data_IF_305132309453
#
_entry.id   IF_305132309453
#
_cell.length_a   1.000
_cell.length_b   1.000
_cell.length_c   1.000
_cell.angle_alpha   90.00
_cell.angle_beta   90.00
_cell.angle_gamma   90.00
#
_symmetry.space_group_name_H-M   'P 1'
#
loop_
_entity.id
_entity.type
_entity.pdbx_description
1 polymer ?
#
# COMPACT_ATOMS: atom_id res chain seq x y z
N UNK A 1 -8.68 -24.05 -6.71
CA UNK A 1 -7.58 -24.12 -6.95
C UNK A 1 -6.24 -22.93 -6.41
N UNK A 2 -6.41 -21.64 -7.07
CA UNK A 2 -5.30 -20.87 -7.14
C UNK A 2 -5.19 -20.79 -5.54
N UNK A 3 -6.59 -20.52 -4.96
CA UNK A 3 -6.35 -20.30 -3.23
C UNK A 3 -6.08 -21.55 -2.79
N UNK A 4 -6.00 -22.92 -3.19
CA UNK A 4 -5.26 -23.80 -2.18
C UNK A 4 -3.88 -23.61 -2.35
N UNK A 5 -3.31 -23.26 -3.68
CA UNK A 5 -1.78 -23.46 -3.93
C UNK A 5 -1.16 -22.17 -2.88
N UNK A 6 -1.74 -21.06 -2.55
CA UNK A 6 -1.38 -20.27 -1.80
C UNK A 6 -1.60 -21.14 0.03
N UNK A 7 -2.14 -22.06 0.05
CA UNK A 7 -1.84 -23.01 0.86
C UNK A 7 -1.19 -23.64 1.45
N UNK A 8 -0.23 -24.03 0.41
CA UNK A 8 0.96 -25.06 0.16
C UNK A 8 1.85 -24.86 1.15
N UNK A 9 2.31 -25.39 2.07
CA UNK A 9 3.28 -25.36 3.19
C UNK A 9 4.43 -25.36 2.86
N UNK A 10 4.87 -25.85 2.09
CA UNK A 10 6.27 -26.07 1.06
C UNK A 10 6.67 -24.30 1.19
N UNK A 11 7.74 -24.19 1.95
CA UNK A 11 8.60 -22.91 1.34
C UNK A 11 9.43 -22.98 0.67
N UNK A 12 9.81 -21.62 -0.54
CA UNK A 12 10.74 -21.82 -1.43
C UNK A 12 11.64 -22.20 -0.80
N UNK A 13 12.82 -21.88 0.07
CA UNK A 13 13.85 -21.66 0.86
C UNK A 13 14.04 -23.28 0.90
N UNK A 14 13.27 -24.03 1.74
CA UNK A 14 13.20 -25.85 1.89
C UNK A 14 13.20 -26.19 0.32
N UNK A 15 12.93 -25.84 -0.48
CA UNK A 15 13.02 -26.32 -1.62
C UNK A 15 14.52 -26.48 -2.63
N UNK A 16 14.74 -24.93 -2.16
CA UNK A 16 16.46 -24.58 -2.25
C UNK A 16 17.40 -25.37 -1.97
N UNK A 17 16.93 -26.00 -0.57
CA UNK A 17 17.91 -27.01 -0.15
C UNK A 17 17.99 -28.31 -0.64
N UNK A 18 16.64 -28.56 -0.99
CA UNK A 18 16.42 -30.06 -1.58
C UNK A 18 17.77 -30.46 -2.67
N UNK A 19 18.24 -31.85 -2.21
CA UNK A 19 19.13 -32.35 -2.42
C UNK A 19 18.30 -32.75 -4.64
N UNK A 20 17.30 -33.30 -4.78
CA UNK A 20 16.47 -33.78 -6.06
C UNK A 20 14.83 -32.77 -6.10
N UNK A 21 14.90 -31.39 -6.09
CA UNK A 21 13.63 -30.74 -6.62
C UNK A 21 12.80 -31.41 -7.72
N UNK A 22 11.89 -31.79 -7.51
CA UNK A 22 10.99 -31.89 -8.85
C UNK A 22 10.65 -30.84 -10.00
N UNK A 23 10.23 -30.85 -11.30
CA UNK A 23 10.23 -29.76 -12.10
C UNK A 23 9.71 -28.96 -11.73
N UNK A 24 8.81 -29.20 -11.38
CA UNK A 24 7.57 -28.20 -10.63
C UNK A 24 8.18 -27.18 -9.82
N UNK A 25 9.24 -27.56 -8.93
CA UNK A 25 10.42 -27.09 -7.79
C UNK A 25 10.88 -26.13 -8.37
N UNK A 26 11.61 -27.09 -9.36
CA UNK A 26 12.40 -26.14 -10.23
C UNK A 26 12.09 -24.75 -10.88
N UNK A 27 10.55 -25.33 -11.02
CA UNK A 27 10.38 -24.09 -12.02
C UNK A 27 9.98 -22.79 -11.22
N UNK A 28 9.52 -23.37 -9.90
CA UNK A 28 9.20 -22.53 -8.67
C UNK A 28 10.71 -21.30 -8.58
N UNK A 29 11.90 -22.13 -8.20
CA UNK A 29 13.08 -21.42 -8.27
C UNK A 29 13.43 -20.02 -9.22
N UNK A 30 13.02 -21.07 -10.26
CA UNK A 30 13.63 -20.48 -11.31
C UNK A 30 12.84 -19.01 -12.05
N UNK A 31 11.39 -19.17 -11.83
CA UNK A 31 10.68 -17.77 -11.75
C UNK A 31 11.15 -17.03 -10.60
N UNK A 32 11.04 -17.36 -9.72
CA UNK A 32 11.23 -16.53 -8.36
C UNK A 32 12.72 -15.44 -8.74
N UNK A 33 13.82 -16.22 -9.23
CA UNK A 33 15.16 -15.55 -9.96
C UNK A 33 14.67 -14.69 -10.85
N UNK A 34 13.70 -15.51 -11.94
CA UNK A 34 13.69 -14.22 -12.89
C UNK A 34 12.92 -12.78 -12.49
N UNK A 35 11.68 -13.23 -11.72
CA UNK A 35 11.05 -12.02 -11.26
C UNK A 35 11.71 -11.15 -10.65
N UNK A 36 12.66 -11.55 -9.63
CA UNK A 36 13.23 -10.54 -8.76
C UNK A 36 14.84 -10.14 -9.35
N UNK A 37 15.07 -10.64 -10.76
CA UNK A 37 16.11 -9.77 -11.30
C UNK A 37 15.41 -9.29 -12.33
N UNK A 38 14.08 -8.46 -12.26
CA UNK A 38 13.59 -7.56 -13.19
C UNK A 38 13.65 -6.26 -12.36
N UNK A 39 14.30 -6.59 -11.09
CA UNK A 39 14.77 -5.22 -10.40
C UNK A 39 12.72 -4.26 -9.96
N UNK A 40 11.90 -4.75 -10.32
CA UNK A 40 10.65 -3.70 -10.16
C UNK A 40 10.74 -3.65 -8.14
N UNK A 41 11.15 -4.64 -7.40
CA UNK A 41 10.81 -4.41 -6.36
C UNK A 41 9.24 -4.13 -5.45
N UNK A 42 9.60 -4.13 -4.63
CA UNK A 42 7.82 -3.86 -3.58
C UNK A 42 7.47 -2.17 -4.12
N UNK A 43 5.90 -2.99 -4.69
CA UNK A 43 5.05 -1.67 -5.71
C UNK A 43 5.84 -0.50 -6.63
N UNK A 44 6.56 -1.46 -7.75
CA UNK A 44 7.56 -0.95 -8.35
C UNK A 44 8.22 0.03 -8.31
N UNK A 45 8.75 0.29 -7.19
CA UNK A 45 9.69 1.20 -6.32
C UNK A 45 11.07 0.74 -6.63
N UNK A 46 11.13 -0.25 -7.18
CA UNK A 46 12.91 -0.95 -7.41
C UNK A 46 13.09 -1.57 -6.47
N UNK A 47 14.01 -2.75 -6.26
CA UNK A 47 14.62 -3.32 -5.69
C UNK A 47 15.01 -4.49 -6.29
N UNK A 48 15.89 -5.45 -4.91
CA UNK A 48 16.16 -6.71 -5.22
C UNK A 48 14.79 -7.81 -4.98
N UNK A 49 13.72 -7.38 -4.28
CA UNK A 49 13.00 -8.45 -3.53
C UNK A 49 11.45 -7.87 -4.33
N UNK A 50 11.20 -8.59 -5.71
CA UNK A 50 9.57 -8.36 -6.14
C UNK A 50 8.60 -9.30 -5.91
N UNK A 51 8.89 -10.46 -5.74
CA UNK A 51 8.53 -11.42 -4.93
C UNK A 51 9.04 -12.28 -3.68
N UNK A 52 8.09 -12.91 -3.13
CA UNK A 52 9.04 -13.73 -1.35
C UNK A 52 8.51 -14.82 -1.92
N UNK A 53 7.68 -15.70 -2.60
CA UNK A 53 7.46 -16.94 -2.94
C UNK A 53 6.41 -16.89 -4.23
N UNK A 54 6.71 -18.59 -4.70
CA UNK A 54 6.26 -18.94 -5.95
C UNK A 54 5.25 -20.16 -5.94
N UNK A 55 4.09 -20.04 -5.94
CA UNK A 55 3.16 -21.57 -5.86
C UNK A 55 2.70 -21.94 -7.27
N UNK A 56 3.44 -23.14 -7.75
CA UNK A 56 2.68 -23.67 -8.79
C UNK A 56 1.93 -24.84 -8.43
N UNK A 57 0.55 -25.16 -9.04
CA UNK A 57 0.12 -26.16 -9.44
C UNK A 57 -0.37 -26.49 -10.46
N UNK A 58 -0.18 -27.71 -11.32
CA UNK A 58 -0.17 -28.39 -12.15
C UNK A 58 -1.86 -29.34 -12.76
N UNK A 59 -2.22 -29.02 -13.40
CA UNK A 59 -3.64 -29.87 -13.68
C UNK A 59 -3.35 -30.36 -15.09
N UNK A 60 -4.06 -31.57 -15.69
CA UNK A 60 -4.13 -32.19 -17.01
C UNK A 60 -4.96 -30.66 -17.37
N UNK A 61 -4.84 -30.57 -18.76
CA UNK A 61 -6.17 -29.73 -20.21
C UNK A 61 -5.86 -30.78 -21.05
N UNK A 62 -7.11 -29.93 -21.95
CA UNK A 62 -7.27 -30.77 -23.31
C UNK A 62 -6.25 -30.31 -24.01
N UNK A 63 -5.91 -31.51 -25.03
CA UNK A 63 -4.53 -31.20 -25.76
C UNK A 63 -4.58 -30.29 -26.64
N UNK A 64 -5.50 -29.51 -27.23
CA UNK A 64 -6.27 -28.31 -28.08
C UNK A 64 -5.47 -26.82 -27.16
N UNK A 65 -5.56 -26.65 -25.85
CA UNK A 65 -5.16 -25.52 -25.05
C UNK A 65 -4.19 -25.75 -23.71
N UNK A 66 -3.79 -24.77 -23.84
CA UNK A 66 -2.59 -24.25 -22.55
C UNK A 66 -3.36 -23.15 -21.40
N UNK A 67 -3.97 -23.50 -20.23
CA UNK A 67 -4.36 -22.80 -20.17
C UNK A 67 -3.50 -22.54 -19.09
N UNK A 68 -3.54 -21.14 -18.52
CA UNK A 68 -2.38 -20.58 -17.21
C UNK A 68 -3.57 -19.75 -17.07
N UNK A 69 -3.11 -20.05 -15.30
CA UNK A 69 -3.43 -18.75 -14.97
C UNK A 69 -2.85 -17.93 -13.49
N UNK A 70 -2.45 -16.98 -13.41
CA UNK A 70 -1.67 -16.02 -11.99
C UNK A 70 -2.59 -15.63 -11.55
N UNK A 71 -2.04 -15.30 -10.11
CA UNK A 71 -3.05 -14.48 -8.90
C UNK A 71 -2.26 -14.21 -8.49
N UNK A 72 -1.66 -13.22 -8.10
CA UNK A 72 -0.67 -12.19 -7.57
C UNK A 72 -1.00 -12.06 -5.77
N UNK A 73 -0.60 -12.18 -4.65
CA UNK A 73 -1.04 -12.30 -3.74
C UNK A 73 -0.02 -11.18 -2.61
N UNK A 74 -0.91 -10.79 -1.69
CA UNK A 74 0.04 -9.44 -0.95
C UNK A 74 0.90 -10.32 -0.26
N UNK A 75 2.30 -9.81 0.37
CA UNK A 75 3.50 -10.27 0.72
C UNK A 75 2.76 -10.62 2.12
N UNK A 76 1.56 -9.86 3.29
CA UNK A 76 0.82 -10.35 4.24
C UNK A 76 0.32 -11.77 4.28
N UNK A 77 0.71 -12.67 5.18
CA UNK A 77 0.08 -14.00 5.46
C UNK A 77 -0.92 -13.62 6.31
N UNK A 78 -2.04 -14.00 5.33
CA UNK A 78 -3.23 -14.12 6.31
C UNK A 78 -3.96 -15.84 6.06
N UNK A 79 -3.18 -16.53 6.66
CA UNK A 79 -3.26 -17.86 7.04
C UNK A 79 -3.34 -18.41 8.50
N UNK A 80 -3.96 -19.29 9.01
CA UNK A 80 -3.87 -19.88 10.19
C UNK A 80 -3.93 -21.11 9.93
N UNK A 81 -2.89 -22.00 10.35
CA UNK A 81 -3.38 -23.86 10.32
C UNK A 81 -3.83 -23.84 11.93
N UNK A 82 -4.78 -24.48 11.72
CA UNK A 82 -4.89 -25.64 13.67
C UNK A 82 -5.73 -26.81 13.37
N UNK A 83 -5.58 -27.47 14.04
CA UNK A 83 -6.37 -28.31 14.43
C UNK A 83 -7.88 -28.50 15.66
N UNK A 84 -8.57 -29.12 14.81
CA UNK A 84 -9.73 -29.62 16.19
C UNK A 84 -10.05 -30.69 15.99
N UNK A 85 -9.66 -31.39 17.47
CA UNK A 85 -9.63 -32.67 17.94
C UNK A 85 -10.71 -32.71 19.10
N UNK A 86 -11.87 -31.76 18.75
CA UNK A 86 -12.95 -31.91 20.24
C UNK A 86 -12.37 -31.98 21.76
N UNK A 87 -11.24 -31.50 22.00
CA UNK A 87 -10.88 -31.64 23.17
C UNK A 87 -11.15 -30.18 23.81
N UNK A 88 -10.98 -29.19 23.28
CA UNK A 88 -11.78 -27.70 23.66
C UNK A 88 -11.69 -27.02 22.69
N UNK A 89 -10.60 -25.48 22.81
CA UNK A 89 -10.73 -24.53 22.26
C UNK A 89 -9.46 -24.63 21.87
N UNK A 90 -9.66 -24.45 20.01
CA UNK A 90 -8.57 -24.65 19.38
C UNK A 90 -6.88 -24.17 20.04
N UNK A 91 -5.79 -24.54 19.93
CA UNK A 91 -4.61 -24.13 20.04
C UNK A 91 -3.99 -23.43 18.95
N UNK A 92 -3.69 -22.02 18.97
CA UNK A 92 -2.81 -21.60 17.99
C UNK A 92 -1.44 -21.36 17.97
N UNK A 93 -1.05 -21.50 16.94
CA UNK A 93 0.73 -21.90 16.89
C UNK A 93 0.77 -20.04 17.72
N UNK A 94 1.63 -20.15 18.40
CA UNK A 94 2.67 -19.06 18.82
C UNK A 94 3.35 -18.23 17.60
N UNK A 95 3.26 -17.18 17.40
CA UNK A 95 3.85 -16.12 17.06
C UNK A 95 5.38 -16.69 17.39
N UNK A 96 6.38 -16.86 16.32
CA UNK A 96 7.96 -16.80 17.17
C UNK A 96 7.83 -14.86 16.45
N UNK A 97 8.36 -14.18 17.11
CA UNK A 97 8.60 -12.91 16.77
C UNK A 97 10.34 -13.21 16.39
N UNK A 98 11.06 -13.37 17.67
CA UNK A 98 12.75 -14.20 17.34
C UNK A 98 13.21 -14.25 15.95
N UNK A 99 12.34 -14.87 14.76
CA UNK A 99 12.75 -14.89 13.20
C UNK A 99 12.84 -13.34 12.88
N UNK A 100 12.04 -12.65 13.26
CA UNK A 100 12.14 -11.30 12.21
C UNK A 100 13.14 -10.45 12.96
N UNK A 101 14.03 -9.94 11.93
CA UNK A 101 15.14 -8.71 12.30
C UNK A 101 14.81 -7.87 12.93
N UNK A 102 15.15 -7.31 13.90
CA UNK A 102 15.20 -5.68 14.40
C UNK A 102 16.01 -5.15 13.14
N UNK A 103 14.99 -4.58 12.44
CA UNK A 103 15.55 -3.39 11.85
C UNK A 103 15.48 -1.97 12.54
N UNK A 104 17.06 -1.58 12.60
CA UNK A 104 17.38 0.13 12.97
C UNK A 104 17.37 0.65 11.43
N UNK A 105 16.36 1.39 11.76
CA UNK A 105 15.85 2.47 10.51
C UNK A 105 17.10 3.46 10.59
N UNK A 106 18.03 4.17 10.04
CA UNK A 106 18.83 4.83 10.01
C UNK A 106 17.77 6.08 9.52
N UNK A 107 17.00 6.90 9.83
CA UNK A 107 16.11 7.95 9.39
C UNK A 107 17.08 9.21 8.93
N UNK A 108 18.83 9.50 9.83
CA UNK A 108 18.79 10.73 9.64
C UNK A 108 19.69 11.17 7.89
N UNK A 109 19.28 10.39 6.97
CA UNK A 109 19.29 10.72 5.60
C UNK A 109 17.95 11.22 4.95
N UNK A 110 16.95 11.06 5.87
CA UNK A 110 15.53 11.01 4.85
C UNK A 110 15.08 12.47 5.21
N UNK A 111 14.53 13.25 4.31
CA UNK A 111 13.85 13.94 4.57
C UNK A 111 12.69 14.69 5.63
N UNK A 112 12.90 15.47 6.80
CA UNK A 112 11.72 15.58 7.34
C UNK A 112 11.50 16.68 6.99
N UNK A 113 9.78 16.21 6.72
CA UNK A 113 8.55 17.44 6.29
C UNK A 113 7.22 17.32 7.38
N UNK A 114 7.13 18.86 7.81
CA UNK A 114 6.37 19.48 9.43
C UNK A 114 4.87 20.00 8.14
N UNK A 115 3.97 18.85 8.06
CA UNK A 115 2.53 18.62 7.20
C UNK A 115 1.74 19.86 7.86
N UNK A 116 1.98 20.26 9.28
CA UNK A 116 1.18 21.72 9.45
C UNK A 116 1.74 22.98 8.88
N UNK A 117 2.74 23.07 8.26
CA UNK A 117 3.35 24.22 7.57
C UNK A 117 3.95 24.12 6.27
N UNK A 118 3.45 22.64 5.37
CA UNK A 118 3.47 22.57 4.27
C UNK A 118 3.38 23.42 3.25
N UNK A 119 4.01 24.13 2.55
CA UNK A 119 3.38 25.07 1.29
C UNK A 119 3.37 24.18 0.17
N UNK A 120 2.96 24.62 -1.42
CA UNK A 120 3.13 23.63 -2.46
C UNK A 120 4.82 24.29 -3.26
N UNK A 121 4.97 25.29 -2.55
CA UNK A 121 6.73 26.11 -2.90
C UNK A 121 7.86 24.88 -2.72
N UNK A 122 7.44 24.45 -1.51
CA UNK A 122 8.21 23.53 -0.22
C UNK A 122 8.11 21.99 -1.08
N UNK A 123 7.05 21.54 -1.78
CA UNK A 123 6.61 20.61 -2.12
C UNK A 123 7.12 20.35 -3.78
N UNK A 124 7.42 21.62 -4.35
CA UNK A 124 8.09 21.62 -6.05
C UNK A 124 9.56 21.55 -5.56
N UNK A 125 10.22 21.45 -4.63
CA UNK A 125 11.28 21.18 -4.44
C UNK A 125 11.72 19.09 -4.14
N UNK A 126 10.37 18.54 -4.23
CA UNK A 126 10.44 17.53 -4.12
C UNK A 126 10.87 16.27 -5.41
N UNK A 127 11.43 15.31 -5.60
CA UNK A 127 11.65 14.77 -6.66
C UNK A 127 11.04 13.02 -6.22
N UNK A 128 10.54 12.26 -7.40
CA UNK A 128 10.37 11.37 -7.51
C UNK A 128 10.91 10.11 -6.80
N UNK A 129 10.87 9.39 -6.04
CA UNK A 129 11.59 8.37 -5.27
C UNK A 129 12.38 8.97 -3.88
N UNK A 130 11.51 10.44 -3.98
CA UNK A 130 12.70 11.15 -2.26
C UNK A 130 11.62 10.30 -1.15
N UNK A 131 12.48 9.78 -0.26
CA UNK A 131 11.75 9.35 0.76
C UNK A 131 11.80 10.27 2.01
N UNK A 132 10.49 10.69 2.50
CA UNK A 132 9.82 11.56 3.38
C UNK A 132 9.23 11.32 4.74
N UNK A 133 9.83 11.63 6.20
CA UNK A 133 9.67 11.91 7.23
C UNK A 133 8.22 12.85 7.53
N UNK A 134 6.95 11.62 7.70
CA UNK A 134 5.87 13.21 7.67
C UNK A 134 6.02 13.34 9.43
N UNK A 135 5.75 14.32 9.63
CA UNK A 135 5.21 14.99 10.74
C UNK A 135 3.97 15.68 11.02
N UNK A 136 3.35 15.71 11.97
CA UNK A 136 1.66 16.35 11.82
C UNK A 136 0.80 15.82 11.35
N UNK A 137 -0.65 16.51 10.93
CA UNK A 137 -2.02 16.36 10.42
C UNK A 137 -2.46 16.05 9.47
N UNK A 138 -2.62 14.57 9.06
CA UNK A 138 -3.18 14.24 8.09
C UNK A 138 -4.68 13.86 8.01
N UNK A 139 -5.31 14.40 6.78
CA UNK A 139 -7.01 13.44 6.73
C UNK A 139 -7.29 12.02 6.27
N UNK A 140 -7.77 11.54 6.80
CA UNK A 140 -8.29 9.85 6.02
C UNK A 140 -9.26 9.86 5.09
N UNK A 141 -9.43 9.36 4.22
CA UNK A 141 -10.51 9.02 3.56
C UNK A 141 -10.45 7.55 2.11
N UNK A 142 -11.54 6.91 2.43
CA UNK A 142 -10.79 5.86 0.92
C UNK A 142 -12.39 5.76 -0.05
N UNK A 143 -12.76 4.93 -0.88
CA UNK A 143 -13.94 4.85 -1.43
C UNK A 143 -15.45 5.29 -1.08
N UNK A 144 -16.08 4.58 0.28
CA UNK A 144 -17.05 5.34 0.29
C UNK A 144 -17.02 6.56 0.98
N UNK A 145 -16.39 7.20 1.84
CA UNK A 145 -15.86 8.46 2.29
C UNK A 145 -15.66 9.17 1.08
N UNK A 146 -14.92 9.15 -0.17
CA UNK A 146 -15.25 9.93 -1.65
C UNK A 146 -16.22 10.20 -2.53
N UNK A 147 -17.13 8.73 -2.31
CA UNK A 147 -18.38 8.54 -3.08
C UNK A 147 -19.05 9.57 -1.85
N UNK A 148 -19.11 9.97 -1.20
CA UNK A 148 -20.03 10.78 -0.35
C UNK A 148 -19.65 11.83 -0.10
N UNK A 149 -18.60 12.49 -0.27
CA UNK A 149 -17.90 13.84 -0.80
C UNK A 149 -18.47 14.37 -1.68
N UNK A 150 -18.34 13.30 -2.72
CA UNK A 150 -18.66 13.40 -4.72
C UNK A 150 -20.35 13.87 -4.51
N UNK A 151 -21.12 12.89 -3.61
CA UNK A 151 -22.38 12.94 -3.28
C UNK A 151 -23.31 14.40 -2.77
N UNK A 152 -22.65 15.02 -1.84
CA UNK A 152 -22.26 16.41 -1.38
C UNK A 152 -22.11 17.62 -2.15
N UNK A 153 -21.19 17.28 -3.10
CA UNK A 153 -20.91 18.59 -4.02
C UNK A 153 -21.71 18.04 -5.23
N UNK A 154 -22.35 17.29 -5.58
CA UNK A 154 -23.17 16.56 -7.05
C UNK A 154 -24.11 17.32 -6.53
N UNK A 155 -25.07 17.48 -5.05
CA UNK A 155 -26.17 17.76 -4.35
C UNK A 155 -26.07 19.18 -4.26
N UNK A 156 -25.28 19.80 -4.14
CA UNK A 156 -24.81 21.02 -3.95
C UNK A 156 -24.82 21.22 -2.44
N UNK A 157 -24.62 20.36 -1.47
CA UNK A 157 -24.69 20.71 0.18
C UNK A 157 -22.91 21.13 0.34
N UNK A 158 -21.98 21.41 -0.50
CA UNK A 158 -20.34 21.56 -0.19
C UNK A 158 -20.09 20.30 0.50
N UNK A 159 -19.05 20.75 1.16
CA UNK A 159 -18.15 19.36 1.86
C UNK A 159 -18.35 19.48 3.49
N UNK A 160 -18.18 18.42 4.16
CA UNK A 160 -18.86 18.18 5.64
C UNK A 160 -18.32 19.29 6.50
N UNK A 161 -19.03 20.03 7.42
CA UNK A 161 -18.78 20.86 8.27
C UNK A 161 -17.69 20.05 9.37
N UNK A 162 -17.01 20.74 9.50
CA UNK A 162 -16.02 20.56 10.34
C UNK A 162 -14.50 19.81 10.22
N UNK A 163 -14.69 18.99 8.85
CA UNK A 163 -13.29 19.14 8.05
C UNK A 163 -13.03 19.84 7.32
N UNK A 164 -11.40 20.43 7.44
CA UNK A 164 -10.88 20.94 6.90
C UNK A 164 -9.91 20.43 5.77
N UNK A 165 -10.17 20.62 4.77
CA UNK A 165 -9.32 19.96 3.63
C UNK A 165 -7.75 20.73 3.53
N UNK A 166 -7.69 22.12 3.69
CA UNK A 166 -6.79 23.26 2.90
C UNK A 166 -5.04 22.71 3.93
N UNK A 167 -4.47 22.50 2.75
CA UNK A 167 -3.00 22.45 2.93
C UNK A 167 -3.22 21.50 3.33
N UNK A 168 -3.94 20.13 3.30
CA UNK A 168 -4.01 19.36 3.95
C UNK A 168 -3.20 17.67 2.87
N UNK A 169 -2.74 16.67 3.44
CA UNK A 169 -2.71 15.43 2.75
C UNK A 169 -3.52 14.58 3.11
N UNK A 170 -3.97 13.47 2.21
CA UNK A 170 -5.54 12.71 2.18
C UNK A 170 -4.48 11.59 2.22
N UNK A 171 -4.41 10.57 3.21
CA UNK A 171 -4.51 8.87 3.44
C UNK A 171 -5.27 8.26 3.22
N UNK A 172 -5.44 7.42 1.93
CA UNK A 172 -6.28 6.38 1.45
C UNK A 172 -5.88 5.08 2.18
N UNK A 173 -6.60 5.20 3.83
CA UNK A 173 -6.71 4.01 4.53
C UNK A 173 -7.94 4.08 5.18
N UNK A 174 -8.57 2.77 5.65
CA UNK A 174 -9.45 2.60 6.45
C UNK A 174 -9.23 1.82 7.57
N UNK A 175 -8.57 2.39 8.47
CA UNK A 175 -8.10 1.50 9.76
C UNK A 175 -8.87 1.13 10.68
N UNK A 176 -7.92 -0.10 11.04
CA UNK A 176 -9.01 -1.24 11.73
C UNK A 176 -8.77 -0.11 13.70
N UNK A 177 -10.08 -0.70 14.09
CA UNK A 177 -10.06 -0.16 15.33
C UNK A 177 -8.96 -1.06 16.63
N UNK A 178 -9.06 0.40 17.67
CA UNK A 178 -7.85 -0.09 18.43
C UNK A 178 -8.16 -1.05 19.01
N UNK A 179 -7.11 -2.22 19.55
CA UNK A 179 -7.32 -2.65 20.90
C UNK A 179 -6.05 -2.45 22.08
N UNK A 180 -6.69 -2.96 22.95
CA UNK A 180 -6.25 -2.03 24.04
C UNK A 180 -5.82 -0.88 24.24
N UNK A 181 -4.08 -0.43 24.57
CA UNK A 181 -3.59 0.65 24.93
C UNK A 181 -3.77 1.54 23.12
N UNK A 182 -3.34 0.59 22.00
CA UNK A 182 -3.47 1.40 20.94
C UNK A 182 -3.71 2.73 20.76
N UNK A 183 -3.19 3.41 20.03
CA UNK A 183 -3.79 4.76 19.41
C UNK A 183 -5.03 4.30 18.32
N UNK A 184 -4.97 3.08 17.80
CA UNK A 184 -5.40 2.83 16.01
C UNK A 184 -5.24 1.56 15.93
N UNK A 185 -5.59 0.63 15.58
CA UNK A 185 -5.18 -0.73 15.03
C UNK A 185 -4.68 -0.28 14.03
N UNK A 186 -4.15 -1.41 12.75
CA UNK A 186 -3.25 -1.52 11.75
C UNK A 186 -3.80 -0.83 10.77
N UNK A 187 -3.13 0.60 10.02
CA UNK A 187 -3.31 1.37 9.13
C UNK A 187 -2.81 1.22 7.88
N UNK A 188 -2.60 0.57 7.19
CA UNK A 188 -2.14 0.25 5.90
C UNK A 188 -2.69 1.07 4.57
N UNK A 189 -2.05 1.18 4.00
CA UNK A 189 -2.68 2.11 2.91
C UNK A 189 -3.46 1.13 1.66
N UNK A 190 -4.53 1.83 1.64
CA UNK A 190 -5.42 1.57 0.16
C UNK A 190 -4.86 1.76 -1.04
N UNK A 191 -5.02 0.85 -2.25
CA UNK A 191 -4.31 0.81 -3.49
C UNK A 191 -5.19 2.33 -4.14
N UNK A 192 -4.27 3.24 -4.86
CA UNK A 192 -5.21 4.60 -4.91
C UNK A 192 -5.55 4.59 -6.33
N UNK A 193 -5.47 3.52 -7.29
CA UNK A 193 -5.72 3.71 -8.70
C UNK A 193 -7.33 3.67 -8.49
N UNK A 194 -8.40 3.04 -7.55
CA UNK A 194 -9.23 3.35 -7.12
C UNK A 194 -10.19 4.87 -7.06
N UNK A 195 -9.15 5.10 -6.67
CA UNK A 195 -9.41 6.48 -5.91
C UNK A 195 -9.09 7.50 -6.93
N UNK A 196 -8.72 7.32 -8.39
CA UNK A 196 -8.55 8.08 -9.21
C UNK A 196 -9.43 8.90 -10.21
N UNK A 197 -10.62 8.29 -9.48
CA UNK A 197 -12.11 8.66 -10.56
C UNK A 197 -12.35 9.70 -9.40
N UNK A 198 -11.83 10.02 -8.44
CA UNK A 198 -12.22 10.75 -7.37
C UNK A 198 -11.49 12.20 -7.12
N UNK A 199 -10.19 11.72 -7.84
CA UNK A 199 -9.07 12.64 -7.30
C UNK A 199 -9.21 13.98 -8.05
N UNK A 200 -9.58 14.13 -9.38
CA UNK A 200 -9.90 15.73 -9.73
C UNK A 200 -10.94 16.57 -9.08
N UNK A 201 -12.20 15.55 -8.70
CA UNK A 201 -12.95 16.50 -7.99
C UNK A 201 -12.48 16.51 -6.25
N UNK A 202 -11.33 16.31 -6.25
CA UNK A 202 -10.98 16.32 -4.76
C UNK A 202 -9.93 17.91 -4.78
N UNK A 203 -9.06 17.55 -5.65
CA UNK A 203 -8.04 19.04 -5.92
C UNK A 203 -8.83 20.14 -6.65
N UNK A 204 -9.43 20.52 -7.34
CA UNK A 204 -10.66 21.10 -7.78
C UNK A 204 -11.80 21.89 -6.96
N UNK A 205 -12.23 21.10 -5.87
CA UNK A 205 -12.83 21.78 -4.66
C UNK A 205 -12.25 21.58 -2.93
N UNK A 206 -10.95 21.48 -3.14
CA UNK A 206 -10.36 21.66 -2.03
C UNK A 206 -8.91 21.90 -2.63
N UNK A 207 -8.33 22.29 -1.53
CA UNK A 207 -6.90 22.65 -1.48
C UNK A 207 -5.52 22.01 -0.84
N UNK A 208 -5.91 21.05 -1.06
CA UNK A 208 -5.34 19.34 -0.75
C UNK A 208 -4.10 19.88 -1.57
N UNK A 209 -2.82 19.26 -0.62
CA UNK A 209 -1.37 19.13 -1.00
C UNK A 209 -0.94 18.10 -1.24
N UNK A 210 -1.42 17.05 -1.01
CA UNK A 210 -1.14 15.48 -1.76
C UNK A 210 -2.07 14.61 -1.13
N UNK A 211 -1.72 13.17 -1.47
CA UNK A 211 -1.99 12.40 -1.71
C UNK A 211 -1.33 11.33 -1.19
N UNK A 212 -1.62 10.16 0.04
CA UNK A 212 -0.49 9.07 0.37
C UNK A 212 -1.76 7.50 -0.10
N UNK A 213 -1.06 7.02 -0.49
CA UNK A 213 -2.06 5.52 -0.82
C UNK A 213 -0.89 4.66 -1.12
N UNK A 214 -0.98 3.40 -2.11
CA UNK A 214 -0.27 2.59 -2.87
C UNK A 214 -0.40 2.50 -3.97
N UNK A 215 0.12 1.53 -4.68
CA UNK A 215 0.35 1.45 -6.18
C UNK A 215 0.33 2.63 -7.02
N UNK A 216 0.22 2.37 -8.18
CA UNK A 216 0.37 3.83 -9.15
C UNK A 216 -1.11 4.34 -9.46
N UNK A 217 -0.63 5.55 -10.27
CA UNK A 217 -1.82 6.11 -10.84
C UNK A 217 -2.11 6.13 -12.01
N UNK A 218 -3.58 6.54 -12.77
CA UNK A 218 -3.19 6.40 -13.88
C UNK A 218 -3.19 7.99 -14.59
N UNK A 219 -2.72 7.88 -15.96
CA UNK A 219 -2.46 9.23 -16.59
C UNK A 219 -3.25 10.50 -16.21
N UNK A 220 -4.43 10.33 -16.24
CA UNK A 220 -5.37 11.45 -15.95
C UNK A 220 -4.63 11.91 -14.69
N UNK A 221 -5.05 10.98 -14.26
CA UNK A 221 -4.53 11.53 -12.42
C UNK A 221 -3.29 12.33 -12.34
N UNK A 222 -2.22 12.17 -12.90
CA UNK A 222 -0.66 12.49 -13.04
C UNK A 222 -1.38 13.93 -13.32
N UNK A 223 -1.51 13.96 -14.62
CA UNK A 223 -2.30 15.38 -15.19
C UNK A 223 -2.67 16.20 -14.28
N UNK A 224 -3.60 15.54 -13.26
CA UNK A 224 -4.32 16.62 -12.43
C UNK A 224 -4.16 16.88 -11.24
N UNK A 225 -2.94 16.07 -10.58
CA UNK A 225 -1.55 16.27 -10.07
C UNK A 225 -0.96 17.53 -9.91
N UNK A 226 -0.16 17.23 -11.63
CA UNK A 226 0.72 18.17 -12.05
C UNK A 226 -0.29 19.78 -12.25
N UNK A 227 -1.31 19.53 -12.82
CA UNK A 227 -2.44 21.06 -12.94
C UNK A 227 -2.58 21.84 -12.00
N UNK A 228 -2.19 20.99 -10.69
CA UNK A 228 -3.26 21.50 -9.46
C UNK A 228 -1.78 21.40 -8.32
N UNK A 229 -0.79 21.36 -8.92
CA UNK A 229 0.26 21.43 -8.44
C UNK A 229 0.63 20.89 -6.59
N UNK A 230 0.04 19.54 -7.15
CA UNK A 230 -0.17 18.78 -5.96
C UNK A 230 0.72 17.34 -6.00
N UNK A 231 0.59 16.64 -4.96
CA UNK A 231 2.01 15.19 -5.35
C UNK A 231 1.12 13.95 -4.55
N UNK A 232 1.49 13.09 -5.23
CA UNK A 232 1.20 11.92 -4.61
C UNK A 232 2.10 10.92 -4.29
N UNK A 233 2.51 10.46 -2.22
CA UNK A 233 3.20 9.24 -2.49
C UNK A 233 2.71 8.24 -1.74
N UNK A 234 3.26 7.08 -1.64
CA UNK A 234 3.29 5.80 -1.69
C UNK A 234 3.87 5.81 -0.44
N UNK A 235 2.98 5.16 0.47
CA UNK A 235 3.31 4.46 2.00
C UNK A 235 3.23 2.88 2.36
N UNK A 236 4.40 2.50 2.53
CA UNK A 236 4.71 0.67 1.87
C UNK A 236 3.53 -0.14 2.88
N UNK A 237 2.60 -0.64 1.68
CA UNK A 237 2.49 -1.92 1.75
C UNK A 237 2.87 -2.90 2.58
N UNK A 238 2.12 -3.51 3.22
CA UNK A 238 2.30 -4.87 3.92
C UNK A 238 2.82 -4.71 5.38
N UNK A 239 3.22 -3.30 5.69
CA UNK A 239 4.01 -2.39 6.67
C UNK A 239 2.81 -2.00 7.40
N UNK A 240 1.41 -2.34 8.06
CA UNK A 240 0.14 -1.57 7.91
C UNK A 240 0.37 -1.29 9.52
N UNK A 241 1.02 -2.64 10.88
CA UNK A 241 0.84 -2.29 12.13
C UNK A 241 2.53 -1.00 12.39
N UNK A 242 3.34 -1.13 11.50
CA UNK A 242 4.33 -0.39 11.29
C UNK A 242 4.07 0.87 11.52
N UNK A 243 3.26 1.63 10.21
CA UNK A 243 2.82 2.63 9.91
C UNK A 243 1.51 3.05 10.61
N UNK A 244 0.93 2.57 11.79
CA UNK A 244 0.11 2.72 13.18
C UNK A 244 0.84 2.98 13.69
N UNK A 245 2.21 2.54 13.97
CA UNK A 245 2.83 3.26 15.04
C UNK A 245 3.57 4.90 14.82
N UNK A 246 3.39 5.02 14.00
CA UNK A 246 3.58 6.11 13.58
C UNK A 246 2.44 7.27 14.04
N UNK A 247 1.18 6.82 14.08
CA UNK A 247 0.20 7.68 14.20
C UNK A 247 -0.24 7.93 15.95
N UNK A 248 -0.04 9.14 16.10
CA UNK A 248 0.40 9.48 17.75
C UNK A 248 -1.24 9.95 18.32
N UNK A 249 -2.25 10.17 17.51
CA UNK A 249 -3.75 10.34 17.82
C UNK A 249 -4.35 10.12 16.60
N UNK A 250 -5.72 9.61 16.90
CA UNK A 250 -6.63 9.43 15.70
C UNK A 250 -8.15 9.93 16.25
N UNK A 251 -8.86 10.37 15.38
CA UNK A 251 -10.51 11.13 15.57
C UNK A 251 -10.94 11.22 14.55
N UNK A 252 -12.61 10.51 14.87
CA UNK A 252 -13.01 10.35 13.53
C UNK A 252 -13.76 12.04 13.24
N UNK A 253 -13.73 12.34 12.75
CA UNK A 253 -14.43 13.88 12.40
C UNK A 253 -15.34 13.61 11.70
N UNK A 254 -15.36 13.13 11.00
CA UNK A 254 -16.81 13.23 9.63
C UNK A 254 -17.04 11.39 9.40
N UNK A 255 -18.52 10.85 9.24
CA UNK A 255 -19.28 9.73 8.43
C UNK A 255 -18.75 8.84 9.92
N UNK A 256 -19.07 9.63 10.91
CA UNK A 256 -18.95 8.48 11.69
C UNK A 256 -19.31 6.84 11.68
N UNK A 257 -20.86 6.60 11.35
CA UNK A 257 -21.58 5.72 11.05
C UNK A 257 -20.64 4.69 9.98
N UNK A 258 -19.41 5.11 9.53
CA UNK A 258 -19.15 4.25 8.34
C UNK A 258 -18.17 3.51 8.90
N UNK A 259 -17.88 3.26 10.03
CA UNK A 259 -17.11 2.91 10.85
C UNK A 259 -15.42 2.98 10.34
N UNK A 260 -14.80 1.98 9.49
CA UNK A 260 -13.16 2.11 8.83
C UNK A 260 -13.34 2.89 7.37
N UNK A 261 -14.29 3.41 7.09
CA UNK A 261 -14.87 4.06 5.86
C UNK A 261 -15.10 5.41 6.35
N UNK A 262 -15.01 6.38 7.86
CA UNK A 262 -15.03 7.36 8.05
C UNK A 262 -13.79 8.04 7.71
N UNK A 263 -13.80 9.30 7.84
CA UNK A 263 -13.04 10.58 8.23
C UNK A 263 -12.57 10.76 9.56
N UNK A 264 -10.67 10.19 9.21
CA UNK A 264 -10.35 10.45 10.42
C UNK A 264 -9.52 11.79 10.58
N UNK A 265 -9.00 12.47 11.24
CA UNK A 265 -7.72 13.10 11.36
C UNK A 265 -6.59 12.27 12.43
N UNK A 266 -5.57 12.23 11.52
CA UNK A 266 -4.41 11.64 12.12
C UNK A 266 -3.20 12.58 12.59
N UNK A 267 -2.99 12.36 13.94
CA UNK A 267 -1.68 13.17 14.17
C UNK A 267 -0.45 12.41 13.74
N UNK A 268 0.52 12.76 13.05
CA UNK A 268 1.82 11.65 12.56
C UNK A 268 3.02 12.58 12.88
N UNK A 269 3.47 10.93 13.62
CA UNK A 269 4.87 11.75 13.79
C UNK A 269 6.06 10.61 13.03
N UNK A 270 7.34 11.03 11.99
CA UNK A 270 8.10 10.45 11.25
C UNK A 270 7.73 9.64 10.50
N UNK A 271 6.16 10.02 9.67
CA UNK A 271 5.70 8.63 9.26
C UNK A 271 6.40 9.08 7.34
N UNK A 272 6.91 7.50 7.54
CA UNK A 272 7.59 7.21 6.20
C UNK A 272 6.60 7.14 4.64
N UNK A 273 7.41 7.44 3.99
CA UNK A 273 6.39 7.59 2.69
C UNK A 273 7.61 7.99 1.48
N UNK A 274 7.16 7.67 0.00
CA UNK A 274 7.99 7.81 -1.00
C UNK A 274 7.72 9.01 -1.94
N UNK A 275 7.66 9.50 -2.74
CA UNK A 275 7.09 10.94 -3.59
C UNK A 275 6.97 9.58 -4.65
N UNK A 276 6.09 9.44 -5.71
CA UNK A 276 5.75 8.55 -6.81
C UNK A 276 5.31 9.20 -7.72
N UNK A 277 4.60 10.66 -7.47
CA UNK A 277 4.04 11.34 -8.03
C UNK A 277 4.71 12.80 -8.10
N UNK A 278 5.47 13.69 -8.62
CA UNK A 278 5.98 15.04 -7.75
C UNK A 278 4.63 16.08 -8.77
N UNK A 279 5.29 17.21 -8.40
CA UNK A 279 4.21 18.80 -8.48
C UNK A 279 4.02 18.90 -9.94
N UNK A 280 5.15 18.09 -10.67
CA UNK A 280 5.74 18.36 -12.33
C UNK A 280 5.12 17.16 -13.09
N UNK A 281 4.39 16.36 -12.49
CA UNK A 281 3.65 15.41 -13.40
C UNK A 281 4.90 14.00 -12.99
N UNK A 282 6.25 14.00 -12.54
CA UNK A 282 6.98 13.06 -12.87
C UNK A 282 6.57 11.69 -11.99
N UNK A 283 6.23 10.78 -12.93
CA UNK A 283 5.82 9.60 -12.76
C UNK A 283 6.62 7.92 -11.89
N UNK A 284 7.00 8.13 -11.04
CA UNK A 284 8.10 6.84 -10.70
C UNK A 284 7.87 5.18 -11.67
N UNK A 285 6.82 5.12 -11.63
CA UNK A 285 6.30 3.76 -12.48
C UNK A 285 6.66 3.80 -13.79
N UNK A 286 6.55 4.88 -14.54
CA UNK A 286 6.41 5.70 -15.90
C UNK A 286 7.89 5.33 -16.19
N UNK A 287 8.65 5.11 -15.26
CA UNK A 287 10.59 5.13 -15.45
C UNK A 287 10.54 3.66 -15.86
N UNK A 288 10.11 3.08 -14.71
CA UNK A 288 9.87 1.19 -15.01
C UNK A 288 9.70 0.76 -15.82
N UNK A 289 8.38 0.97 -16.45
CA UNK A 289 7.60 0.63 -17.56
C UNK A 289 8.40 0.33 -18.78
N UNK A 290 9.34 1.92 -19.12
CA UNK A 290 10.47 2.20 -20.40
C UNK A 290 11.65 1.27 -19.80
N UNK A 291 11.74 0.24 -19.01
CA UNK A 291 12.69 -0.17 -18.50
C UNK A 291 12.55 -1.71 -19.35
N UNK A 292 11.25 -2.46 -18.85
CA UNK A 292 10.43 -3.43 -19.35
C UNK A 292 10.12 -3.75 -21.02
N UNK A 293 10.57 -2.79 -21.54
CA UNK A 293 10.58 -2.60 -23.25
C UNK A 293 11.49 -3.00 -23.46
N UNK A 294 12.52 -3.05 -22.74
CA UNK A 294 14.25 -3.64 -23.67
C UNK A 294 14.33 -5.06 -23.40
N UNK A 295 13.56 -5.87 -23.24
CA UNK A 295 13.55 -7.26 -22.81
C UNK A 295 12.31 -8.40 -23.94
N UNK A 296 12.59 -7.12 -24.87
CA UNK A 296 12.24 -8.20 -26.49
C UNK A 296 13.76 -8.83 -27.56
#
# INVERSE_FOLDING_TARGET
NGKRSLMDPVDINDIAQKPNPSDIEKLRLELMDKINNLGIGAQGLSGLTTVLDIKIKDYPTHAASQAIAMIPNCAATRHLHFSLDGAGVANFPEVDMDIYPELEMDYSQYKKVNLDSLTREQMSGWNIGDTLLLTGTIITGRDAAHARLKQMLDDGKGLPKGVNFDNKCIYYVGPVDAVGDEVIGPAGPTTATRMDKFTNMMLENTNILGMIGKAERGQKTVDSIKKHQASYLIAVGGAAYLISKSIKKAKKIAFKEMGMEAIYEFEVKDMPVTVAVDSEGHNIHSIFSKHSSRLD
#
